data_IF_535194284423
#
_entry.id   IF_535194284423
#
_cell.length_a   1.000
_cell.length_b   1.000
_cell.length_c   1.000
_cell.angle_alpha   90.00
_cell.angle_beta   90.00
_cell.angle_gamma   90.00
#
_symmetry.space_group_name_H-M   'P 1'
#
loop_
_entity.id
_entity.type
_entity.pdbx_description
1 polymer ?
#
# COMPACT_ATOMS: atom_id res chain seq x y z
N UNK A 1 -8.39 -34.08 5.23
CA UNK A 1 -9.19 -33.61 4.97
C UNK A 1 -9.27 -32.11 4.16
N UNK A 2 -9.20 -32.38 2.84
CA UNK A 2 -9.23 -31.16 1.32
C UNK A 2 -10.22 -30.28 2.22
N UNK A 3 -10.01 -29.05 2.81
CA UNK A 3 -10.63 -27.94 2.44
C UNK A 3 -10.75 -27.10 1.19
N UNK A 4 -11.65 -27.71 0.03
CA UNK A 4 -12.27 -26.78 -1.02
C UNK A 4 -11.73 -25.49 -0.48
N UNK A 5 -10.81 -24.94 -1.35
CA UNK A 5 -10.66 -23.35 -1.98
C UNK A 5 -11.31 -23.03 -2.87
N UNK A 6 -12.31 -22.34 -3.19
CA UNK A 6 -12.90 -22.55 -4.13
C UNK A 6 -11.94 -22.03 -5.60
N UNK A 7 -12.23 -22.74 -6.24
CA UNK A 7 -11.73 -22.63 -8.17
C UNK A 7 -10.80 -21.27 -8.34
N UNK A 8 -9.97 -21.39 -7.54
CA UNK A 8 -8.54 -20.44 -7.92
C UNK A 8 -7.63 -20.98 -8.22
N UNK A 9 -7.45 -20.50 -9.57
CA UNK A 9 -5.96 -20.82 -10.23
C UNK A 9 -4.84 -19.87 -10.29
N UNK A 10 -3.96 -19.60 -9.88
CA UNK A 10 -2.90 -18.97 -10.01
C UNK A 10 -2.68 -18.14 -11.07
N UNK A 11 -1.87 -16.94 -11.40
CA UNK A 11 -1.61 -16.40 -12.84
C UNK A 11 -0.35 -17.14 -13.17
N UNK A 12 -0.03 -17.61 -14.26
CA UNK A 12 0.93 -18.30 -14.73
C UNK A 12 2.11 -17.12 -15.15
N UNK A 13 2.47 -15.98 -14.96
CA UNK A 13 3.14 -15.04 -14.83
C UNK A 13 2.68 -13.60 -13.90
N UNK A 14 3.91 -12.90 -13.49
CA UNK A 14 3.71 -12.37 -12.43
C UNK A 14 3.82 -10.63 -13.20
N UNK A 15 3.23 -10.13 -14.35
CA UNK A 15 3.43 -9.22 -14.89
C UNK A 15 2.03 -8.39 -14.15
N UNK A 16 1.22 -8.91 -13.19
CA UNK A 16 0.32 -7.66 -12.72
C UNK A 16 1.06 -7.41 -11.46
N UNK A 17 2.08 -7.48 -11.00
CA UNK A 17 2.99 -7.07 -9.71
C UNK A 17 3.79 -5.75 -10.35
N UNK A 18 3.61 -5.47 -11.50
CA UNK A 18 4.27 -4.31 -11.83
C UNK A 18 3.58 -3.63 -13.18
N UNK A 19 3.36 -2.44 -13.37
CA UNK A 19 2.90 -1.44 -14.87
C UNK A 19 4.11 0.05 -14.70
N UNK A 20 4.21 0.23 -15.70
CA UNK A 20 4.41 2.17 -15.49
C UNK A 20 3.62 3.01 -16.40
N UNK A 21 3.02 3.76 -16.40
CA UNK A 21 1.90 4.36 -17.12
C UNK A 21 3.10 5.90 -17.92
N UNK A 22 4.15 5.13 -18.51
CA UNK A 22 4.67 6.41 -18.68
C UNK A 22 4.34 7.53 -19.59
N UNK A 23 3.33 7.65 -20.76
CA UNK A 23 2.17 8.54 -21.03
C UNK A 23 1.52 9.07 -20.07
N UNK A 24 1.10 9.05 -18.81
CA UNK A 24 0.22 9.97 -18.22
C UNK A 24 1.29 11.06 -18.27
N UNK A 25 0.07 12.15 -17.99
CA UNK A 25 0.73 13.63 -18.01
C UNK A 25 0.93 13.89 -16.50
N UNK A 26 0.96 12.97 -15.73
CA UNK A 26 1.46 13.09 -14.40
C UNK A 26 2.82 12.43 -14.26
N UNK A 27 3.13 11.34 -14.78
CA UNK A 27 4.39 10.84 -15.06
C UNK A 27 5.96 11.66 -14.92
N UNK A 28 6.84 11.16 -13.23
CA UNK A 28 6.53 10.33 -12.79
C UNK A 28 5.57 11.19 -12.12
N UNK A 29 4.54 10.70 -11.38
CA UNK A 29 3.29 11.31 -10.40
C UNK A 29 3.64 12.46 -9.45
N UNK A 30 4.97 12.44 -8.82
CA UNK A 30 5.66 13.56 -7.92
C UNK A 30 7.68 13.44 -8.61
N UNK A 31 8.01 14.27 -7.83
CA UNK A 31 9.54 14.50 -8.03
C UNK A 31 10.09 12.99 -7.27
N UNK A 32 10.71 12.39 -8.27
CA UNK A 32 11.81 10.83 -7.51
C UNK A 32 12.59 11.37 -6.73
N UNK A 33 12.38 11.79 -5.54
CA UNK A 33 13.36 12.31 -4.54
C UNK A 33 14.15 11.32 -3.68
N UNK A 34 15.13 10.51 -3.78
CA UNK A 34 15.83 9.01 -3.75
C UNK A 34 16.66 8.39 -4.55
N UNK A 35 16.36 9.13 -5.77
CA UNK A 35 17.56 8.69 -7.15
C UNK A 35 17.27 7.32 -7.94
N UNK A 36 15.53 7.16 -7.28
CA UNK A 36 15.06 6.14 -8.28
C UNK A 36 15.09 6.60 -9.47
N UNK A 37 15.24 5.58 -10.64
CA UNK A 37 15.47 5.56 -11.80
C UNK A 37 14.06 5.61 -12.83
N UNK A 38 13.11 5.96 -13.86
CA UNK A 38 12.25 6.06 -13.99
C UNK A 38 11.79 4.62 -14.46
N UNK A 39 12.19 4.00 -15.01
CA UNK A 39 12.28 2.28 -15.32
C UNK A 39 12.13 1.66 -13.94
N UNK A 40 12.34 2.19 -12.95
CA UNK A 40 11.98 0.94 -11.73
C UNK A 40 10.31 1.66 -11.01
N UNK A 41 10.33 2.68 -12.02
CA UNK A 41 8.45 3.53 -11.31
C UNK A 41 7.61 2.94 -11.66
N UNK A 42 6.79 1.86 -10.64
CA UNK A 42 5.87 0.79 -10.94
C UNK A 42 4.42 2.27 -10.05
N UNK A 43 3.22 2.34 -11.05
CA UNK A 43 2.33 2.90 -11.17
C UNK A 43 1.03 1.89 -10.95
N UNK A 44 1.23 0.58 -10.65
CA UNK A 44 0.37 0.01 -9.58
C UNK A 44 -0.35 0.23 -7.98
N UNK A 45 0.28 1.33 -7.47
CA UNK A 45 -0.10 1.83 -6.58
C UNK A 45 0.02 3.27 -6.64
N UNK A 46 -0.44 3.50 -7.20
CA UNK A 46 -0.42 5.16 -7.74
C UNK A 46 -0.55 5.98 -6.39
N UNK A 47 -1.33 5.37 -5.17
CA UNK A 47 -1.08 6.06 -3.69
C UNK A 47 -0.89 4.88 -2.42
N UNK A 48 -0.39 5.60 -1.80
CA UNK A 48 -0.03 4.35 0.00
C UNK A 48 -0.65 3.91 0.24
N UNK A 49 -0.99 2.48 -0.05
CA UNK A 49 -1.91 1.67 0.42
C UNK A 49 -2.14 1.12 2.19
N UNK A 50 -0.72 1.62 2.57
CA UNK A 50 -0.19 1.64 3.69
C UNK A 50 -0.70 2.47 4.42
N UNK A 51 -1.40 3.71 4.52
CA UNK A 51 -1.38 4.52 4.72
C UNK A 51 -2.19 4.97 5.87
N UNK A 52 -3.00 4.25 5.97
CA UNK A 52 -4.08 3.77 7.43
C UNK A 52 -3.29 3.38 8.66
N UNK A 53 -1.79 2.61 8.21
CA UNK A 53 -0.88 2.16 9.73
C UNK A 53 -0.44 3.69 10.06
N UNK A 54 -0.54 4.56 9.74
CA UNK A 54 -0.18 6.03 10.40
C UNK A 54 1.88 5.79 10.25
N UNK A 55 2.41 5.58 11.54
CA UNK A 55 3.63 6.08 11.87
C UNK A 55 4.13 4.33 11.63
N UNK A 56 3.43 3.25 11.91
CA UNK A 56 3.93 1.86 11.35
C UNK A 56 3.69 1.18 10.10
N UNK A 57 3.87 2.25 9.02
CA UNK A 57 3.49 1.98 7.45
C UNK A 57 4.99 1.74 7.15
N UNK A 58 5.98 1.99 7.70
CA UNK A 58 7.41 1.82 7.05
C UNK A 58 8.12 2.63 5.90
N UNK A 59 7.44 3.52 5.92
CA UNK A 59 7.47 4.54 4.45
C UNK A 59 7.79 5.67 5.32
N UNK A 60 8.56 6.28 3.95
CA UNK A 60 9.24 7.75 3.92
C UNK A 60 7.86 8.76 3.97
N UNK A 61 7.34 9.26 5.44
CA UNK A 61 6.33 10.63 5.18
C UNK A 61 6.69 11.97 5.95
N UNK A 62 5.69 12.38 6.06
CA UNK A 62 5.32 13.62 6.95
C UNK A 62 4.52 13.79 6.94
N UNK A 63 3.86 14.62 8.44
CA UNK A 63 2.75 15.12 8.64
C UNK A 63 2.91 16.92 8.64
N UNK A 64 2.17 17.61 7.42
CA UNK A 64 1.18 18.55 7.85
C UNK A 64 -0.28 18.85 7.79
N UNK A 65 0.06 19.45 8.98
CA UNK A 65 -1.60 20.09 9.73
C UNK A 65 -2.15 18.76 9.80
N UNK A 66 -1.65 17.59 11.01
CA UNK A 66 -2.25 16.19 10.90
C UNK A 66 -2.95 15.54 9.78
N UNK A 67 -2.54 16.29 8.61
CA UNK A 67 -2.83 14.62 7.46
C UNK A 67 -1.15 14.23 7.16
N UNK A 68 -1.44 12.86 6.85
CA UNK A 68 -0.17 12.37 6.48
C UNK A 68 0.91 12.55 4.82
N UNK A 69 1.63 12.91 4.47
CA UNK A 69 1.87 13.51 3.32
C UNK A 69 3.18 12.36 2.84
N UNK A 70 2.74 11.62 2.30
CA UNK A 70 3.38 10.74 1.40
C UNK A 70 4.14 10.88 0.15
N UNK A 71 4.38 11.95 -0.48
CA UNK A 71 4.84 12.49 -0.89
C UNK A 71 6.96 12.08 -1.79
N UNK A 72 7.17 11.72 -0.68
CA UNK A 72 8.49 11.43 -0.69
C UNK A 72 8.44 10.01 -0.33
N UNK A 73 7.58 9.18 -0.86
CA UNK A 73 7.95 7.43 -0.58
C UNK A 73 7.54 7.28 -1.50
N UNK A 74 8.52 6.06 -1.57
CA UNK A 74 9.29 5.29 -3.34
C UNK A 74 8.47 4.28 -2.87
N UNK A 75 7.92 3.82 -1.55
CA UNK A 75 7.82 1.91 -1.30
C UNK A 75 6.43 1.84 -2.40
N UNK A 76 5.48 2.35 -2.63
CA UNK A 76 4.62 1.95 -3.78
C UNK A 76 4.92 2.17 -4.67
N UNK A 77 6.13 2.83 -5.48
CA UNK A 77 6.45 3.23 -6.51
C UNK A 77 7.38 2.27 -6.63
N UNK A 78 8.14 1.31 -6.13
CA UNK A 78 9.10 0.19 -6.18
C UNK A 78 8.39 -0.98 -7.25
N UNK A 79 9.79 -1.44 -8.16
CA UNK A 79 9.58 -2.57 -8.67
C UNK A 79 8.75 -3.82 -7.97
N UNK A 80 9.58 -3.97 -6.51
CA UNK A 80 9.08 -4.70 -4.82
C UNK A 80 7.78 -4.42 -4.37
N UNK A 81 6.82 -3.04 -4.96
CA UNK A 81 6.02 -2.91 -4.65
C UNK A 81 4.45 -3.91 -4.07
N UNK A 82 4.35 -4.47 -5.10
CA UNK A 82 3.56 -5.20 -4.77
C UNK A 82 3.70 -6.24 -3.66
N UNK A 83 4.59 -7.15 -3.52
CA UNK A 83 5.14 -8.17 -2.92
C UNK A 83 5.75 -7.54 -1.20
N UNK A 84 5.27 -6.31 -1.10
CA UNK A 84 5.51 -5.33 0.28
C UNK A 84 4.25 -5.14 0.76
N UNK A 85 3.69 -4.76 -0.08
CA UNK A 85 2.58 -3.84 0.34
C UNK A 85 1.52 -5.09 0.74
N UNK A 86 1.75 -5.96 -0.23
CA UNK A 86 0.29 -7.44 0.03
C UNK A 86 0.99 -8.28 1.09
N UNK A 87 1.88 -8.16 1.56
CA UNK A 87 2.89 -8.96 2.87
C UNK A 87 2.31 -7.94 3.98
N UNK A 88 1.99 -6.85 4.40
CA UNK A 88 1.71 -5.80 5.17
C UNK A 88 -0.16 -6.12 5.10
N UNK A 89 -0.64 -6.70 4.30
CA UNK A 89 -2.33 -6.15 4.04
C UNK A 89 -3.25 -6.94 5.29
N UNK A 90 -2.40 -7.67 5.94
CA UNK A 90 -3.26 -8.55 7.54
C UNK A 90 -3.14 -7.49 8.26
N UNK A 91 -2.39 -6.35 8.85
CA UNK A 91 -2.26 -5.55 9.74
C UNK A 91 -3.32 -4.21 9.38
N UNK A 92 -3.67 -3.96 7.97
CA UNK A 92 -4.67 -3.07 7.50
C UNK A 92 -5.89 -3.72 7.67
N UNK A 93 -6.42 -5.00 7.17
CA UNK A 93 -7.20 -6.10 8.13
C UNK A 93 -7.59 -6.01 9.73
N UNK A 94 -6.84 -5.89 10.44
CA UNK A 94 -6.69 -6.12 11.56
C UNK A 94 -7.60 -4.51 12.29
N UNK A 95 -7.36 -3.05 11.50
CA UNK A 95 -7.52 -2.01 11.89
C UNK A 95 -9.24 -1.65 11.01
N UNK A 96 -9.38 -2.75 9.66
CA UNK A 96 -10.82 -2.73 9.49
C UNK A 96 -12.10 -3.74 9.88
N UNK A 97 -11.64 -4.39 10.92
CA UNK A 97 -12.28 -4.63 11.71
C UNK A 97 -12.94 -3.95 12.73
N UNK A 98 -14.24 -3.77 12.30
CA UNK A 98 -15.01 -3.31 13.34
C UNK A 98 -14.72 -4.00 14.80
N UNK A 99 -14.38 -3.27 16.03
CA UNK A 99 -14.65 -3.85 17.20
C UNK A 99 -15.75 -2.81 17.46
N UNK A 100 -16.78 -3.52 18.01
CA UNK A 100 -18.31 -3.15 18.98
C UNK A 100 -17.55 -2.04 19.62
N UNK A 101 -18.99 -1.04 19.52
CA UNK A 101 -18.67 0.39 20.33
C UNK A 101 -17.93 0.15 21.78
N UNK A 102 -16.77 0.90 21.49
CA UNK A 102 -16.58 0.46 23.46
C UNK A 102 -17.71 2.13 23.93
N UNK A 103 -18.91 1.92 24.24
CA UNK A 103 -19.64 2.26 25.59
C UNK A 103 -20.17 1.38 26.04
N UNK A 104 -19.60 0.58 26.68
CA UNK A 104 -20.42 -0.08 27.75
C UNK A 104 -19.95 0.88 29.02
N UNK A 105 -21.17 1.08 29.82
CA UNK A 105 -20.84 2.22 31.18
C UNK A 105 -20.99 1.19 32.69
N UNK A 106 -20.39 0.06 32.11
CA UNK A 106 -20.25 -0.55 33.70
C UNK A 106 -18.97 -1.09 33.87
N UNK A 107 -18.41 0.39 33.70
CA UNK A 107 -17.41 0.76 34.75
C UNK A 107 -17.17 1.95 35.46
N UNK A 108 -18.26 2.14 36.62
CA UNK A 108 -18.01 3.32 37.74
C UNK A 108 -19.01 2.00 38.56
#
# INVERSE_FOLDING_TARGET
MSSKTGGYEPPKTENFKFFSHRQCEYFPCHRLKGGMAEEDFNCLFCYCPLYALGEDCGGNFTYYKGVKDCTDCLIPHSHNAYDYITSRFGELVVLAQEKEPVDSPEKI
#
